data_IF_124425490146
#
_entry.id   IF_124425490146
#
_cell.length_a   1.000
_cell.length_b   1.000
_cell.length_c   1.000
_cell.angle_alpha   90.00
_cell.angle_beta   90.00
_cell.angle_gamma   90.00
#
_symmetry.space_group_name_H-M   'P 1'
#
loop_
_entity.id
_entity.type
_entity.pdbx_description
1 polymer ?
#
# COMPACT_ATOMS: atom_id res chain seq x y z
N UNK A 1 -7.82 -24.67 -2.71
CA UNK A 1 -7.28 -24.15 -1.32
C UNK A 1 -8.02 -23.24 -0.97
N UNK A 2 -8.90 -23.91 0.74
CA UNK A 2 -9.61 -22.85 1.35
C UNK A 2 -8.83 -21.93 1.80
N UNK A 3 -8.81 -20.89 2.78
CA UNK A 3 -7.91 -19.86 3.34
C UNK A 3 -9.06 -20.35 4.32
N UNK A 4 -8.44 -20.71 5.61
CA UNK A 4 -8.73 -20.44 6.97
C UNK A 4 -8.79 -18.94 7.13
N UNK A 5 -9.74 -18.77 8.35
CA UNK A 5 -10.40 -17.48 8.79
C UNK A 5 -9.31 -16.37 9.36
N UNK A 6 -8.30 -17.20 10.12
CA UNK A 6 -6.84 -16.56 10.81
C UNK A 6 -5.97 -16.33 9.63
N UNK A 7 -6.32 -17.32 8.84
CA UNK A 7 -5.47 -16.57 7.35
C UNK A 7 -5.80 -15.54 6.58
N UNK A 8 -6.76 -15.13 6.50
CA UNK A 8 -7.81 -14.47 6.01
C UNK A 8 -7.29 -13.30 6.40
N UNK A 9 -7.92 -13.43 7.80
CA UNK A 9 -7.32 -12.03 8.60
C UNK A 9 -5.50 -11.24 8.75
N UNK A 10 -5.16 -12.76 8.78
CA UNK A 10 -3.50 -12.26 8.52
C UNK A 10 -3.19 -11.48 7.27
N UNK A 11 -3.96 -11.84 6.20
CA UNK A 11 -3.32 -11.35 4.57
C UNK A 11 -4.29 -10.19 4.53
N UNK A 12 -5.47 -9.70 5.28
CA UNK A 12 -5.83 -8.53 5.62
C UNK A 12 -5.23 -7.32 5.94
N UNK A 13 -4.69 -7.82 6.94
CA UNK A 13 -3.74 -6.96 7.71
C UNK A 13 -2.58 -6.50 7.34
N UNK A 14 -1.89 -7.54 6.37
CA UNK A 14 -0.70 -7.55 5.66
C UNK A 14 -0.67 -6.44 4.22
N UNK A 15 -1.66 -6.19 4.13
CA UNK A 15 -2.37 -5.85 2.93
C UNK A 15 -2.90 -4.59 3.08
N UNK A 16 -2.93 -4.20 4.30
CA UNK A 16 -3.66 -2.68 5.12
C UNK A 16 -2.17 -2.14 5.59
N UNK A 17 -1.28 -2.99 5.90
CA UNK A 17 0.09 -2.46 6.54
C UNK A 17 1.07 -2.18 5.61
N UNK A 18 0.74 -2.85 4.73
CA UNK A 18 1.63 -2.33 3.17
C UNK A 18 1.14 -1.39 2.60
N UNK A 19 -0.04 -1.41 2.38
CA UNK A 19 -0.66 -0.39 1.57
C UNK A 19 0.10 1.70 2.31
N UNK A 20 -0.39 1.23 4.19
CA UNK A 20 0.42 2.40 5.05
C UNK A 20 1.65 2.79 4.38
N UNK A 21 2.94 1.74 4.11
CA UNK A 21 4.31 1.86 4.17
C UNK A 21 4.58 2.65 2.73
N UNK A 22 3.73 2.26 1.38
CA UNK A 22 3.48 2.57 0.25
C UNK A 22 3.40 4.10 0.10
N UNK A 23 2.00 4.32 1.17
CA UNK A 23 1.54 5.90 0.90
C UNK A 23 2.88 6.53 1.72
N UNK A 24 3.29 6.00 2.82
CA UNK A 24 4.18 7.04 3.32
C UNK A 24 5.44 6.60 2.68
N UNK A 25 6.34 6.29 2.15
CA UNK A 25 7.51 5.91 1.41
C UNK A 25 6.84 7.08 -0.11
N UNK A 26 5.95 7.09 -0.47
CA UNK A 26 5.57 7.82 -1.85
C UNK A 26 5.22 9.34 -1.39
N UNK A 27 4.82 9.60 0.00
CA UNK A 27 4.78 11.09 0.27
C UNK A 27 5.56 11.27 0.58
N UNK A 28 6.91 10.99 1.94
CA UNK A 28 7.95 11.11 2.15
C UNK A 28 9.00 11.35 0.88
N UNK A 29 8.84 10.69 0.17
CA UNK A 29 9.63 10.78 -1.23
C UNK A 29 9.79 11.75 -2.27
N UNK A 30 8.51 12.08 -2.23
CA UNK A 30 7.96 12.81 -3.30
C UNK A 30 7.83 14.53 -2.49
N UNK A 31 7.72 14.51 -1.33
CA UNK A 31 7.33 16.13 -0.84
C UNK A 31 8.47 16.02 0.32
N UNK A 32 9.80 15.30 0.60
CA UNK A 32 10.93 15.52 1.71
C UNK A 32 11.34 16.02 0.58
N UNK A 33 12.09 17.09 0.44
CA UNK A 33 13.42 17.70 -0.61
C UNK A 33 14.87 16.10 -0.12
N UNK A 34 15.00 15.76 -0.38
CA UNK A 34 16.33 15.05 -0.51
C UNK A 34 17.37 15.33 -1.56
N UNK A 35 19.06 14.93 -1.70
CA UNK A 35 19.89 15.06 -1.87
C UNK A 35 20.07 14.49 -3.78
N UNK A 36 18.75 12.85 -3.07
CA UNK A 36 18.60 12.73 -4.73
C UNK A 36 17.84 12.95 -5.30
N UNK A 37 17.35 13.01 -7.00
CA UNK A 37 16.24 13.33 -7.67
C UNK A 37 15.31 13.39 -7.59
N UNK A 38 14.36 14.04 -6.99
CA UNK A 38 12.65 14.11 -6.72
C UNK A 38 11.92 13.19 -7.53
N UNK A 39 11.56 12.59 -6.90
CA UNK A 39 10.64 11.61 -7.52
C UNK A 39 9.79 12.16 -8.80
N UNK A 40 9.54 11.73 -9.57
CA UNK A 40 8.56 12.11 -10.65
C UNK A 40 6.98 12.21 -10.35
N UNK A 41 6.10 12.95 -10.75
CA UNK A 41 4.74 12.98 -11.18
C UNK A 41 4.50 11.58 -11.35
N UNK A 42 4.54 11.01 -12.36
CA UNK A 42 4.14 9.65 -13.00
C UNK A 42 4.46 8.62 -11.88
N UNK A 43 5.46 8.14 -11.25
CA UNK A 43 6.30 7.47 -10.31
C UNK A 43 5.19 7.73 -8.49
N UNK A 44 5.00 9.39 -8.54
CA UNK A 44 3.95 9.34 -7.58
C UNK A 44 3.00 9.15 -8.06
N UNK A 45 2.02 8.92 -8.70
CA UNK A 45 0.32 8.56 -8.97
C UNK A 45 1.02 6.91 -9.51
N UNK A 46 1.45 6.26 -9.61
CA UNK A 46 1.65 4.76 -9.70
C UNK A 46 2.01 4.36 -8.14
N UNK A 47 2.91 4.67 -7.39
CA UNK A 47 3.14 4.72 -6.13
C UNK A 47 1.72 4.61 -4.72
N UNK A 48 0.99 5.83 -5.36
CA UNK A 48 -0.57 6.29 -4.81
C UNK A 48 -1.67 4.88 -5.16
N UNK A 49 -1.33 4.72 -6.80
CA UNK A 49 -2.61 3.96 -7.31
C UNK A 49 -2.19 2.43 -6.46
N UNK A 50 -0.77 1.91 -6.52
CA UNK A 50 -0.52 0.49 -5.79
C UNK A 50 -1.04 0.55 -4.46
N UNK A 51 -0.81 1.88 -3.60
CA UNK A 51 -0.72 2.12 -2.27
C UNK A 51 -2.38 1.48 -1.93
N UNK A 52 -3.40 2.11 -3.29
CA UNK A 52 -4.90 2.25 -2.89
C UNK A 52 -5.04 0.67 -3.54
N UNK A 53 -4.57 -0.33 -4.51
CA UNK A 53 -5.39 -1.66 -4.66
C UNK A 53 -4.75 -2.16 -3.54
N UNK A 54 -3.85 -2.39 -2.45
CA UNK A 54 -3.05 -2.86 -1.42
C UNK A 54 -4.38 -2.56 -0.74
N UNK A 55 -4.99 -1.17 -0.15
CA UNK A 55 -5.92 -1.63 0.69
C UNK A 55 -7.48 -1.89 0.51
N UNK A 56 -7.60 -1.96 -1.10
CA UNK A 56 -8.70 -2.22 -1.62
C UNK A 56 -8.86 -3.74 -1.09
N UNK A 57 -7.42 -4.43 -1.54
CA UNK A 57 -7.22 -6.52 -1.33
C UNK A 57 -7.82 -6.14 0.19
N UNK A 58 -7.08 -5.63 1.29
CA UNK A 58 -7.06 -5.40 2.62
C UNK A 58 -8.74 -5.51 3.23
N UNK A 59 -9.70 -4.68 2.07
CA UNK A 59 -10.90 -4.34 2.84
C UNK A 59 -11.80 -5.34 2.17
N UNK A 60 -11.13 -5.83 1.28
CA UNK A 60 -11.84 -6.77 0.74
C UNK A 60 -11.88 -7.91 1.43
N UNK A 61 -10.67 -8.57 1.77
CA UNK A 61 -10.58 -9.51 2.98
C UNK A 61 -11.08 -9.61 3.55
N UNK A 62 -11.37 -8.39 4.65
CA UNK A 62 -11.75 -8.27 5.82
C UNK A 62 -13.62 -8.17 5.85
N UNK A 63 -14.03 -8.36 4.96
CA UNK A 63 -15.34 -8.33 4.72
C UNK A 63 -16.56 -9.82 4.25
N UNK A 64 -15.22 -10.75 4.24
CA UNK A 64 -15.29 -12.59 4.23
C UNK A 64 -14.83 -12.76 5.52
#
# INVERSE_FOLDING_TARGET
>A
MYLDHQQIETLSKYFGDASKLLVGSVVIGFFIPNEAEPLSLPVFFSGIFAALSFLYISIALARK
#
